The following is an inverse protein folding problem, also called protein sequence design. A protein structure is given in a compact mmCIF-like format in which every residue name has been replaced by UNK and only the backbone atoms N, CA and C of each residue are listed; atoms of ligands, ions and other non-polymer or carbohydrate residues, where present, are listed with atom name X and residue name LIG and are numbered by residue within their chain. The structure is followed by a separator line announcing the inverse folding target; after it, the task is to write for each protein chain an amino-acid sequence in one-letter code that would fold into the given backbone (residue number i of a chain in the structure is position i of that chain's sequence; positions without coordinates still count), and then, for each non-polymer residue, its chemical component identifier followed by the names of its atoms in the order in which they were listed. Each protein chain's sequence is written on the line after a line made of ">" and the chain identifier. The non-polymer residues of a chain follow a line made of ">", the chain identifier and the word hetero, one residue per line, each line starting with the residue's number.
data_IF_141174796875
#
_entry.id   IF_141174796875
#
_cell.length_a   1.000
_cell.length_b   1.000
_cell.length_c   1.000
_cell.angle_alpha   90.00
_cell.angle_beta   90.00
_cell.angle_gamma   90.00
#
_symmetry.space_group_name_H-M   'P 1'
#
loop_
_entity.id
_entity.type
_entity.pdbx_description
1 polymer ?
#
# COMPACT_ATOMS: atom_id res chain seq x y z
N UNK A 1 -24.19 5.22 -54.93
CA UNK A 1 -24.67 5.22 -53.50
C UNK A 1 -25.09 4.03 -52.67
N UNK A 2 -24.55 2.71 -52.92
CA UNK A 2 -24.71 1.24 -53.04
C UNK A 2 -23.19 0.87 -51.83
N UNK A 3 -22.17 1.57 -51.43
CA UNK A 3 -20.82 0.99 -50.85
C UNK A 3 -20.86 1.75 -49.50
N UNK A 4 -21.45 2.42 -48.73
CA UNK A 4 -21.45 3.02 -47.26
C UNK A 4 -22.49 1.88 -46.45
N UNK A 5 -23.32 0.75 -46.63
CA UNK A 5 -24.03 0.19 -45.80
C UNK A 5 -22.95 -0.98 -45.98
N UNK A 6 -21.94 -2.08 -46.56
CA UNK A 6 -21.86 -2.65 -45.77
C UNK A 6 -20.89 -2.46 -44.90
N UNK A 7 -20.47 -1.60 -44.38
CA UNK A 7 -19.40 -1.43 -43.51
C UNK A 7 -20.00 -1.08 -42.15
N UNK A 8 -21.21 -0.91 -41.94
CA UNK A 8 -21.75 -0.94 -40.77
C UNK A 8 -22.27 -2.50 -40.76
N UNK A 9 -22.42 -3.08 -41.19
CA UNK A 9 -22.84 -4.92 -40.81
C UNK A 9 -21.79 -5.75 -40.01
N UNK A 10 -20.54 -5.27 -40.72
CA UNK A 10 -19.23 -6.28 -40.01
C UNK A 10 -19.23 -5.82 -38.45
N UNK A 11 -19.98 -5.13 -38.09
CA UNK A 11 -19.48 -4.26 -36.43
C UNK A 11 -20.25 -5.06 -35.46
N UNK A 12 -21.14 -6.11 -36.00
CA UNK A 12 -21.92 -7.06 -34.85
C UNK A 12 -21.66 -7.93 -34.22
N UNK A 13 -20.23 -8.51 -34.92
CA UNK A 13 -20.30 -9.94 -34.44
C UNK A 13 -18.69 -9.87 -33.17
N UNK A 14 -19.54 -10.08 -32.05
CA UNK A 14 -19.63 -10.49 -31.01
C UNK A 14 -18.51 -9.25 -30.15
N UNK A 15 -19.74 -7.89 -29.34
CA UNK A 15 -19.37 -7.23 -28.71
C UNK A 15 -19.50 -8.18 -27.38
N UNK A 16 -18.68 -8.98 -27.04
CA UNK A 16 -18.56 -9.99 -25.07
C UNK A 16 -18.35 -8.36 -24.60
N UNK A 17 -19.57 -8.58 -23.83
CA UNK A 17 -19.32 -6.99 -22.75
C UNK A 17 -18.38 -6.87 -21.57
N UNK A 18 -17.96 -6.04 -21.83
CA UNK A 18 -16.74 -5.48 -20.84
C UNK A 18 -16.47 -6.32 -19.84
N UNK A 19 -17.64 -7.06 -19.31
CA UNK A 19 -17.70 -7.77 -17.95
C UNK A 19 -17.30 -9.10 -17.89
N UNK A 20 -17.77 -9.98 -19.46
CA UNK A 20 -17.26 -11.14 -19.56
C UNK A 20 -15.72 -11.11 -19.97
N UNK A 21 -15.27 -10.28 -20.64
CA UNK A 21 -13.91 -10.16 -20.77
C UNK A 21 -13.39 -9.93 -19.30
N UNK A 22 -13.96 -8.89 -18.68
CA UNK A 22 -13.28 -8.74 -17.06
C UNK A 22 -13.17 -9.92 -16.80
N UNK A 23 -14.12 -10.55 -16.35
CA UNK A 23 -14.29 -12.36 -15.38
C UNK A 23 -13.26 -13.01 -16.14
N UNK A 24 -12.92 -13.11 -17.64
CA UNK A 24 -12.10 -14.18 -17.97
C UNK A 24 -10.67 -13.83 -17.55
N UNK A 25 -10.36 -12.26 -17.46
CA UNK A 25 -9.01 -11.72 -17.07
C UNK A 25 -9.01 -11.95 -15.38
N UNK A 26 -9.90 -11.99 -14.42
CA UNK A 26 -10.20 -11.84 -13.41
C UNK A 26 -9.94 -13.58 -12.75
N UNK A 27 -10.42 -14.41 -13.29
CA UNK A 27 -9.96 -15.82 -13.19
C UNK A 27 -8.48 -16.28 -13.60
N UNK A 28 -7.95 -15.81 -14.83
CA UNK A 28 -6.76 -15.80 -15.04
C UNK A 28 -5.92 -15.31 -14.11
N UNK A 29 -6.28 -14.17 -13.93
CA UNK A 29 -5.23 -13.36 -12.98
C UNK A 29 -5.00 -14.29 -11.89
N UNK A 30 -6.47 -14.56 -10.87
CA UNK A 30 -6.19 -15.45 -9.94
C UNK A 30 -6.04 -16.73 -9.69
N UNK A 31 -5.81 -17.69 -11.02
CA UNK A 31 -5.36 -18.75 -10.97
C UNK A 31 -3.90 -18.25 -11.13
N UNK A 32 -3.48 -17.49 -11.67
CA UNK A 32 -1.88 -17.14 -12.25
C UNK A 32 -1.21 -17.23 -10.56
N UNK A 33 -1.99 -16.11 -9.88
CA UNK A 33 -1.71 -15.46 -8.34
C UNK A 33 -1.64 -17.04 -7.94
N UNK A 34 -3.25 -17.73 -7.54
CA UNK A 34 -3.07 -19.26 -6.88
C UNK A 34 -2.18 -20.22 -6.81
N UNK A 35 -1.35 -20.23 -8.26
CA UNK A 35 -0.68 -21.03 -9.03
C UNK A 35 0.99 -20.40 -8.35
N UNK A 36 1.09 -19.46 -8.51
CA UNK A 36 2.46 -18.80 -8.63
C UNK A 36 2.79 -18.66 -6.99
N UNK A 37 1.70 -18.93 -5.82
CA UNK A 37 1.96 -18.29 -4.42
C UNK A 37 1.95 -19.39 -3.73
N UNK A 38 1.45 -20.24 -4.19
CA UNK A 38 1.02 -21.93 -3.44
C UNK A 38 2.01 -22.59 -4.47
N UNK A 39 2.13 -23.37 -5.57
CA UNK A 39 2.66 -24.23 -6.17
C UNK A 39 4.12 -23.79 -6.21
N UNK A 40 4.52 -23.02 -7.20
CA UNK A 40 6.28 -22.56 -6.98
C UNK A 40 6.57 -22.40 -5.54
N UNK A 41 6.08 -21.68 -4.99
CA UNK A 41 6.89 -21.95 -3.26
C UNK A 41 7.60 -23.56 -2.95
N UNK A 42 6.19 -24.24 -2.91
CA UNK A 42 6.44 -25.80 -2.56
C UNK A 42 7.51 -26.58 -3.60
N UNK A 43 7.42 -26.35 -4.55
CA UNK A 43 8.45 -26.91 -5.67
C UNK A 43 9.78 -25.96 -5.32
N UNK A 44 10.03 -24.56 -5.14
CA UNK A 44 10.99 -23.98 -4.60
C UNK A 44 12.02 -24.49 -3.44
N UNK A 45 10.97 -24.77 -2.35
CA UNK A 45 11.74 -25.38 -1.50
C UNK A 45 11.95 -26.69 -1.52
N UNK A 46 11.23 -27.46 -1.95
CA UNK A 46 11.89 -29.36 -2.31
C UNK A 46 13.12 -29.08 -3.74
N UNK A 47 13.31 -28.52 -4.38
CA UNK A 47 14.03 -28.55 -5.41
C UNK A 47 15.26 -28.00 -5.28
N UNK A 48 15.04 -26.07 -4.65
CA UNK A 48 16.16 -25.20 -5.28
C UNK A 48 16.48 -24.84 -4.24
N UNK A 49 15.61 -24.76 -3.29
CA UNK A 49 16.50 -24.03 -1.39
C UNK A 49 17.24 -25.15 -1.35
N UNK A 50 17.06 -26.00 -0.96
CA UNK A 50 18.49 -27.06 -0.37
C UNK A 50 19.89 -26.76 -0.81
N UNK A 51 20.10 -27.03 -2.24
CA UNK A 51 21.16 -26.53 -3.09
C UNK A 51 21.92 -25.23 -2.33
N UNK A 52 20.95 -24.18 -2.66
CA UNK A 52 21.00 -22.66 -2.64
C UNK A 52 21.28 -22.60 -1.16
N UNK A 53 20.96 -22.89 -0.40
CA UNK A 53 20.76 -22.13 1.42
C UNK A 53 22.44 -21.97 1.62
N UNK A 54 23.22 -23.42 1.52
CA UNK A 54 24.51 -23.68 1.90
C UNK A 54 25.11 -22.58 1.50
N UNK A 55 24.98 -21.72 0.82
CA UNK A 55 25.63 -21.00 -0.31
C UNK A 55 25.63 -19.62 0.28
N UNK A 56 24.21 -19.67 0.21
CA UNK A 56 23.88 -17.83 0.16
C UNK A 56 22.74 -17.36 1.49
N UNK A 57 22.97 -18.29 2.55
CA UNK A 57 21.74 -18.60 3.45
C UNK A 57 20.37 -18.22 3.31
N UNK A 58 19.41 -18.27 4.76
CA UNK A 58 18.06 -18.83 4.02
C UNK A 58 17.62 -17.64 3.50
N UNK A 59 18.07 -16.42 3.93
CA UNK A 59 17.42 -15.51 3.78
C UNK A 59 17.26 -14.53 2.27
N UNK A 60 18.44 -15.53 1.93
CA UNK A 60 19.23 -14.30 0.41
C UNK A 60 18.14 -15.28 -0.93
N UNK A 61 18.27 -16.77 -0.16
CA UNK A 61 17.68 -17.72 -0.91
C UNK A 61 16.00 -17.30 -0.75
N UNK A 62 15.25 -17.35 -0.12
CA UNK A 62 13.72 -16.00 0.44
C UNK A 62 13.40 -15.00 -0.47
N UNK A 63 14.64 -14.05 -0.55
CA UNK A 63 14.51 -12.95 -1.51
C UNK A 63 14.42 -13.26 -2.64
N UNK A 64 15.34 -14.20 -3.17
CA UNK A 64 15.14 -14.71 -4.49
C UNK A 64 14.35 -15.25 -5.00
N UNK A 65 13.37 -16.22 -4.41
CA UNK A 65 11.79 -16.59 -4.37
C UNK A 65 11.49 -15.81 -5.02
N UNK A 66 10.92 -14.69 -3.71
CA UNK A 66 9.73 -13.66 -4.18
C UNK A 66 10.40 -12.95 -4.98
N UNK A 67 11.20 -12.83 -4.81
CA UNK A 67 11.95 -12.10 -6.64
C UNK A 67 11.10 -12.10 -7.57
N UNK A 68 11.62 -13.93 -7.59
CA UNK A 68 10.96 -14.48 -9.21
C UNK A 68 9.33 -14.60 -9.03
N UNK A 69 8.96 -14.96 -7.93
CA UNK A 69 7.77 -14.69 -7.62
C UNK A 69 6.69 -13.71 -8.55
N UNK A 70 7.41 -12.16 -8.17
CA UNK A 70 6.54 -11.07 -8.59
C UNK A 70 7.19 -11.06 -10.10
N UNK A 71 8.25 -11.59 -10.75
CA UNK A 71 8.27 -11.64 -12.13
C UNK A 71 7.57 -12.34 -13.29
N UNK A 72 7.66 -13.52 -11.98
CA UNK A 72 6.39 -14.46 -12.94
C UNK A 72 4.95 -14.51 -12.92
N UNK A 73 4.84 -13.34 -11.52
CA UNK A 73 3.28 -12.67 -11.84
C UNK A 73 3.37 -11.81 -12.76
N UNK A 74 4.10 -10.62 -12.82
CA UNK A 74 4.04 -9.73 -14.14
C UNK A 74 4.52 -10.36 -15.71
N UNK A 75 4.68 -11.80 -15.90
CA UNK A 75 5.09 -12.43 -17.27
C UNK A 75 4.01 -13.18 -17.60
N UNK A 76 3.11 -13.23 -16.14
CA UNK A 76 1.25 -13.99 -15.83
C UNK A 76 0.72 -12.79 -16.31
N UNK A 77 0.81 -11.76 -16.15
CA UNK A 77 -0.40 -11.02 -16.44
C UNK A 77 0.08 -10.80 -17.74
N UNK A 78 1.13 -10.70 -18.11
CA UNK A 78 1.35 -10.08 -19.32
C UNK A 78 1.27 -11.15 -20.68
N UNK A 79 1.01 -12.23 -20.18
CA UNK A 79 0.25 -13.84 -20.84
C UNK A 79 -1.59 -13.73 -20.65
N UNK A 80 -1.73 -12.64 -20.95
CA UNK A 80 -3.17 -11.99 -20.78
C UNK A 80 -4.04 -11.43 -21.27
N UNK A 81 -2.61 -10.52 -22.36
CA UNK A 81 -3.14 -9.71 -23.63
C UNK A 81 -3.23 -10.77 -24.73
N UNK A 82 -2.51 -11.80 -25.10
CA UNK A 82 -3.25 -12.74 -26.43
C UNK A 82 -4.91 -12.96 -25.92
N UNK A 83 -4.81 -13.29 -24.65
CA UNK A 83 -5.99 -14.02 -24.53
C UNK A 83 -7.16 -13.60 -24.44
N UNK A 84 -7.15 -12.37 -23.73
CA UNK A 84 -8.30 -11.19 -24.04
C UNK A 84 -8.60 -10.23 -26.15
N UNK A 85 -7.83 -10.69 -26.29
CA UNK A 85 -7.23 -10.19 -28.13
C UNK A 85 -6.89 -9.26 -27.82
N UNK A 86 -6.55 -8.89 -29.31
CA UNK A 86 -5.81 -7.71 -29.63
C UNK A 86 -6.06 -6.43 -29.78
N UNK A 87 -7.72 -6.46 -29.58
CA UNK A 87 -8.38 -5.10 -29.59
C UNK A 87 -9.18 -5.43 -28.47
N UNK A 88 -9.23 -4.97 -26.84
CA UNK A 88 -10.01 -5.24 -25.45
C UNK A 88 -10.79 -3.79 -25.90
N UNK A 89 -12.66 -3.94 -25.66
CA UNK A 89 -13.35 -3.21 -25.61
C UNK A 89 -13.09 -2.37 -24.36
N UNK A 90 -13.64 -1.25 -24.38
CA UNK A 90 -12.98 -0.06 -23.72
C UNK A 90 -13.74 -0.77 -22.50
N UNK A 91 -12.69 -0.40 -21.27
CA UNK A 91 -13.35 -1.00 -20.09
C UNK A 91 -13.05 -2.36 -19.40
N UNK A 92 -12.09 -2.94 -20.38
CA UNK A 92 -11.58 -4.39 -20.49
C UNK A 92 -11.02 -4.69 -18.88
N UNK A 93 -9.76 -3.38 -18.78
CA UNK A 93 -9.06 -4.00 -17.22
C UNK A 93 -9.46 -2.94 -15.91
N UNK A 94 -10.74 -2.21 -16.02
CA UNK A 94 -11.95 -1.94 -15.16
C UNK A 94 -12.48 -3.17 -14.60
N UNK A 95 -13.06 -4.07 -15.64
CA UNK A 95 -13.51 -5.36 -15.87
C UNK A 95 -13.06 -5.99 -15.07
N UNK A 96 -11.83 -6.48 -15.20
CA UNK A 96 -10.62 -7.34 -14.40
C UNK A 96 -10.96 -7.52 -12.98
N UNK A 97 -10.56 -6.05 -12.65
CA UNK A 97 -10.38 -5.07 -11.12
C UNK A 97 -11.40 -5.54 -10.49
N UNK A 98 -13.12 -4.68 -10.97
CA UNK A 98 -14.08 -5.48 -10.18
C UNK A 98 -14.52 -6.85 -10.28
N UNK A 99 -14.48 -7.44 -11.33
CA UNK A 99 -14.39 -9.23 -11.26
C UNK A 99 -13.24 -9.74 -9.93
N UNK A 100 -12.10 -9.18 -10.04
CA UNK A 100 -11.41 -10.19 -8.92
C UNK A 100 -11.82 -9.58 -7.87
N UNK A 101 -12.21 -8.16 -7.21
CA UNK A 101 -12.95 -8.13 -6.22
C UNK A 101 -14.33 -8.65 -5.97
N UNK A 102 -15.09 -8.75 -6.84
CA UNK A 102 -16.09 -9.65 -6.67
C UNK A 102 -16.12 -11.02 -6.30
N UNK A 103 -14.84 -11.66 -7.13
CA UNK A 103 -14.18 -13.08 -6.84
C UNK A 103 -14.01 -13.19 -5.24
N UNK A 104 -13.16 -11.92 -4.65
CA UNK A 104 -12.79 -12.09 -3.34
C UNK A 104 -13.79 -11.93 -2.61
N UNK A 105 -14.53 -11.08 -2.71
CA UNK A 105 -15.54 -10.45 -1.86
C UNK A 105 -16.55 -11.89 -1.83
N UNK A 106 -17.07 -12.64 -2.82
CA UNK A 106 -17.59 -13.77 -2.46
C UNK A 106 -16.61 -14.93 -2.38
N UNK A 107 -15.81 -14.58 -2.20
CA UNK A 107 -14.54 -16.18 -1.54
C UNK A 107 -15.05 -15.53 -0.09
N UNK A 108 -14.71 -14.82 0.02
CA UNK A 108 -14.90 -14.46 2.25
C UNK A 108 -16.09 -14.32 2.44
N UNK A 109 -17.09 -14.11 1.91
CA UNK A 109 -18.41 -13.95 2.55
C UNK A 109 -18.90 -15.82 2.13
N UNK A 110 -18.73 -16.46 1.44
CA UNK A 110 -18.85 -17.62 1.27
C UNK A 110 -18.87 -18.33 2.38
N UNK A 111 -17.24 -18.33 2.76
CA UNK A 111 -16.66 -19.26 3.71
C UNK A 111 -16.62 -18.45 5.09
N UNK A 112 -16.84 -17.31 4.76
CA UNK A 112 -17.78 -17.21 6.87
C UNK A 112 -19.13 -17.43 7.04
N UNK A 113 -20.01 -17.84 5.60
CA UNK A 113 -20.75 -18.24 6.08
C UNK A 113 -20.80 -20.12 6.05
N UNK A 114 -20.14 -20.15 5.28
CA UNK A 114 -19.27 -21.93 5.59
C UNK A 114 -18.75 -22.33 6.74
N UNK A 115 -18.05 -21.18 7.44
CA UNK A 115 -17.54 -21.46 8.74
C UNK A 115 -19.21 -21.93 9.35
N UNK A 116 -19.68 -21.15 9.79
CA UNK A 116 -20.75 -20.41 10.18
C UNK A 116 -21.73 -21.86 10.31
N UNK A 117 -21.99 -22.15 9.03
CA UNK A 117 -22.61 -23.47 8.62
C UNK A 117 -22.55 -24.88 9.34
N UNK A 118 -20.44 -24.67 9.43
CA UNK A 118 -20.03 -26.29 10.14
C UNK A 118 -20.39 -25.83 11.92
N UNK A 119 -20.87 -24.94 12.59
CA UNK A 119 -20.86 -24.54 13.81
C UNK A 119 -22.11 -25.14 13.85
N UNK A 120 -22.99 -25.80 12.96
CA UNK A 120 -24.72 -26.33 13.33
C UNK A 120 -24.19 -27.48 13.45
N UNK A 121 -24.29 -27.95 14.44
CA UNK A 121 -24.07 -29.46 14.65
C UNK A 121 -24.66 -30.48 14.14
N UNK A 122 -26.08 -30.20 13.70
CA UNK A 122 -26.75 -31.23 12.30
C UNK A 122 -26.15 -31.03 10.88
N UNK A 123 -25.55 -30.37 10.66
CA UNK A 123 -24.56 -29.87 9.83
C UNK A 123 -23.65 -30.63 9.46
N UNK A 124 -22.37 -30.12 10.87
CA UNK A 124 -21.11 -31.02 11.23
C UNK A 124 -21.64 -32.51 11.33
N UNK A 125 -22.42 -32.78 11.50
CA UNK A 125 -22.30 -34.56 11.34
C UNK A 125 -22.59 -35.01 9.77
N UNK A 126 -23.23 -34.71 9.26
CA UNK A 126 -23.43 -35.01 7.65
C UNK A 126 -22.42 -34.05 6.51
N UNK A 127 -21.24 -33.99 6.94
CA UNK A 127 -20.63 -33.11 6.19
C UNK A 127 -21.05 -33.18 4.34
N UNK A 128 -21.25 -34.06 3.97
CA UNK A 128 -21.67 -34.31 2.54
C UNK A 128 -22.92 -33.10 2.42
N UNK A 129 -23.96 -33.34 3.05
CA UNK A 129 -25.06 -32.34 3.09
C UNK A 129 -24.51 -30.66 3.48
N UNK A 130 -23.52 -30.61 4.38
CA UNK A 130 -23.08 -29.44 4.70
C UNK A 130 -22.45 -28.77 3.20
N UNK A 131 -21.49 -29.89 2.62
CA UNK A 131 -20.96 -29.36 1.09
C UNK A 131 -21.83 -28.81 -0.09
N UNK A 132 -22.86 -29.68 -0.08
CA UNK A 132 -23.76 -29.17 -0.91
C UNK A 132 -24.72 -27.85 -0.67
N UNK A 133 -25.03 -27.67 0.87
CA UNK A 133 -25.73 -26.29 1.28
C UNK A 133 -24.81 -24.98 0.78
N UNK A 134 -23.37 -25.24 0.88
CA UNK A 134 -22.63 -24.30 0.68
C UNK A 134 -21.94 -24.35 -0.58
N UNK A 135 -21.91 -25.03 -1.42
CA UNK A 135 -22.29 -25.00 -2.70
C UNK A 135 -22.90 -24.15 -3.72
N UNK A 136 -24.40 -24.58 -3.15
CA UNK A 136 -25.71 -23.72 -3.48
C UNK A 136 -25.35 -22.51 -2.98
N UNK A 137 -25.42 -22.49 -1.83
CA UNK A 137 -25.29 -20.32 -1.43
C UNK A 137 -23.66 -20.13 -2.19
N UNK A 138 -22.77 -20.67 -2.54
CA UNK A 138 -21.62 -19.93 -3.16
C UNK A 138 -22.19 -19.38 -4.48
N UNK A 139 -23.05 -20.42 -5.22
CA UNK A 139 -23.14 -20.46 -6.49
C UNK A 139 -24.08 -19.16 -6.50
N UNK A 140 -24.79 -19.00 -5.57
CA UNK A 140 -25.75 -17.63 -5.61
C UNK A 140 -25.07 -16.32 -5.42
N UNK A 141 -24.00 -16.21 -4.83
CA UNK A 141 -23.55 -15.59 -4.44
C UNK A 141 -22.47 -14.94 -5.56
N UNK A 142 -22.25 -15.99 -6.02
CA UNK A 142 -21.55 -16.05 -7.68
C UNK A 142 -22.64 -15.26 -8.91
N UNK A 143 -23.96 -15.73 -8.94
CA UNK A 143 -24.82 -15.08 -10.14
C UNK A 143 -25.39 -13.83 -9.10
N UNK A 144 -25.55 -13.60 -8.51
CA UNK A 144 -25.96 -12.34 -7.52
C UNK A 144 -24.73 -11.13 -7.70
N UNK A 145 -23.34 -11.73 -7.53
CA UNK A 145 -22.48 -10.61 -7.83
C UNK A 145 -22.01 -10.08 -9.73
N UNK A 146 -22.11 -11.59 -10.28
CA UNK A 146 -22.40 -11.51 -11.88
C UNK A 146 -23.44 -10.52 -12.20
N UNK A 147 -24.62 -10.50 -11.72
CA UNK A 147 -25.63 -9.43 -12.13
C UNK A 147 -25.78 -8.37 -11.65
N UNK A 148 -24.66 -7.77 -10.11
CA UNK A 148 -24.35 -6.78 -10.29
C UNK A 148 -23.26 -5.98 -11.01
N UNK A 149 -22.45 -6.72 -11.42
CA UNK A 149 -21.27 -6.64 -12.21
C UNK A 149 -21.90 -6.02 -13.60
N UNK A 150 -23.25 -6.41 -14.12
CA UNK A 150 -23.84 -6.33 -15.49
C UNK A 150 -24.79 -5.44 -15.18
N UNK A 151 -25.23 -4.37 -14.40
CA UNK A 151 -25.17 -3.29 -14.03
C UNK A 151 -24.84 -1.76 -14.31
N UNK A 152 -25.74 -1.27 -15.32
CA UNK A 152 -25.12 0.15 -16.68
C UNK A 152 -24.41 0.67 -15.73
N UNK A 153 -25.11 1.15 -14.16
CA UNK A 153 -23.76 1.89 -13.44
C UNK A 153 -22.46 1.11 -13.08
N UNK A 154 -22.18 -0.16 -13.19
CA UNK A 154 -21.22 -0.83 -12.93
C UNK A 154 -20.01 -0.53 -13.56
N UNK A 155 -21.32 -0.96 -15.40
CA UNK A 155 -20.15 -0.59 -16.38
C UNK A 155 -19.98 0.48 -16.52
N UNK A 156 -20.61 1.72 -16.32
CA UNK A 156 -20.19 3.13 -16.53
C UNK A 156 -18.73 3.02 -15.49
N UNK A 157 -18.95 2.69 -14.23
CA UNK A 157 -18.08 3.25 -13.55
C UNK A 157 -16.45 2.25 -13.97
N UNK A 158 -16.72 1.12 -14.85
CA UNK A 158 -15.27 0.29 -15.24
C UNK A 158 -14.73 1.25 -16.42
N UNK A 159 -15.90 1.70 -17.05
CA UNK A 159 -14.87 2.58 -18.31
C UNK A 159 -14.83 3.94 -17.79
N UNK A 160 -14.74 4.49 -16.54
CA UNK A 160 -14.72 5.65 -15.93
C UNK A 160 -13.04 5.38 -15.48
N UNK A 161 -13.15 4.28 -14.74
CA UNK A 161 -11.53 3.80 -14.30
C UNK A 161 -10.97 4.02 -14.84
N UNK A 162 -10.74 3.55 -16.84
CA UNK A 162 -10.18 2.81 -17.29
C UNK A 162 -9.73 4.28 -18.05
N UNK A 163 -10.50 5.20 -18.36
CA UNK A 163 -10.85 6.65 -18.97
C UNK A 163 -9.67 7.32 -17.92
N UNK A 164 -10.12 6.95 -16.82
CA UNK A 164 -9.09 8.21 -16.01
C UNK A 164 -7.35 7.66 -15.70
N UNK A 165 -7.39 7.01 -16.53
CA UNK A 165 -6.20 5.97 -16.92
C UNK A 165 -5.62 4.94 -15.72
N UNK A 166 -6.32 4.62 -14.52
CA UNK A 166 -5.59 3.98 -13.64
C UNK A 166 -4.86 2.90 -13.61
N UNK A 167 -5.30 2.24 -14.40
CA UNK A 167 -4.82 0.92 -15.38
C UNK A 167 -4.06 1.18 -16.14
N UNK A 168 -3.03 2.26 -17.17
CA UNK A 168 -2.50 2.27 -17.64
C UNK A 168 -1.23 2.58 -17.27
N UNK A 169 0.17 2.10 -18.16
CA UNK A 169 1.29 2.38 -17.55
C UNK A 169 1.64 3.68 -17.66
N UNK A 170 0.85 4.84 -18.96
CA UNK A 170 1.67 6.01 -19.54
C UNK A 170 1.36 7.17 -18.36
N UNK A 171 2.52 7.55 -18.39
CA UNK A 171 2.51 9.23 -17.40
C UNK A 171 2.01 10.20 -18.26
N UNK A 172 0.92 10.50 -17.65
CA UNK A 172 0.39 11.87 -18.00
C UNK A 172 1.09 13.07 -17.93
N UNK A 173 0.91 13.70 -19.22
CA UNK A 173 1.89 14.62 -19.80
C UNK A 173 3.13 14.84 -18.68
N UNK A 174 4.11 13.72 -19.62
CA UNK A 174 5.45 13.36 -18.71
C UNK A 174 6.47 14.44 -19.20
N UNK A 175 6.32 15.23 -19.55
CA UNK A 175 7.37 16.12 -20.02
C UNK A 175 7.53 17.67 -18.71
N UNK A 176 6.26 17.29 -18.43
CA UNK A 176 5.84 18.44 -17.56
C UNK A 176 5.59 18.17 -16.14
N UNK A 177 6.07 19.24 -15.40
CA UNK A 177 6.09 18.86 -13.56
C UNK A 177 6.93 17.99 -13.35
N UNK A 178 8.17 18.13 -14.38
CA UNK A 178 9.30 16.54 -13.96
C UNK A 178 9.38 16.77 -12.20
N UNK A 179 10.48 18.19 -12.12
CA UNK A 179 11.28 17.63 -10.43
C UNK A 179 10.29 17.97 -9.44
N UNK A 180 9.28 18.17 -9.45
CA UNK A 180 8.30 18.47 -8.46
C UNK A 180 7.35 17.10 -8.30
N UNK A 181 6.99 16.26 -9.48
CA UNK A 181 6.55 15.14 -9.28
C UNK A 181 7.54 14.30 -8.96
N UNK A 182 9.24 14.23 -9.31
CA UNK A 182 9.41 13.43 -8.64
C UNK A 182 9.94 13.19 -6.96
N UNK A 183 9.79 14.50 -6.90
CA UNK A 183 10.45 15.29 -5.28
C UNK A 183 8.97 14.36 -4.45
N UNK A 184 7.83 15.03 -5.13
CA UNK A 184 6.69 14.14 -4.14
C UNK A 184 6.36 12.58 -4.34
N UNK A 185 7.30 11.77 -5.55
CA UNK A 185 7.03 10.47 -5.58
C UNK A 185 8.20 10.03 -4.21
N UNK A 186 9.64 10.87 -4.76
CA UNK A 186 10.77 10.25 -3.53
C UNK A 186 10.13 10.82 -1.81
N UNK A 187 9.31 11.83 -1.43
CA UNK A 187 8.75 11.97 -0.35
C UNK A 187 7.56 10.92 -0.06
N UNK A 188 7.04 10.60 -0.83
CA UNK A 188 5.68 9.32 -0.31
C UNK A 188 6.52 7.82 -0.23
N UNK A 189 7.53 7.64 -0.89
CA UNK A 189 7.97 6.57 -1.13
C UNK A 189 8.93 6.53 0.87
N UNK A 190 9.65 7.67 0.78
CA UNK A 190 10.25 7.42 2.43
C UNK A 190 9.11 7.86 3.69
N UNK A 191 8.41 8.28 3.38
CA UNK A 191 7.06 7.78 4.23
C UNK A 191 6.33 6.79 4.16
N UNK A 192 6.19 5.93 3.43
CA UNK A 192 5.74 4.37 3.29
C UNK A 192 6.73 3.16 3.18
N UNK A 193 8.12 3.43 3.13
CA UNK A 193 9.16 2.51 3.31
C UNK A 193 9.62 2.68 4.47
N UNK A 194 9.40 3.70 5.28
CA UNK A 194 9.63 4.15 6.70
C UNK A 194 8.53 3.19 7.44
N UNK A 195 7.16 3.62 6.91
CA UNK A 195 6.02 2.80 7.62
C UNK A 195 6.02 1.05 7.32
N UNK A 196 7.04 0.53 6.26
CA UNK A 196 6.44 -0.57 6.22
C UNK A 196 8.03 -1.29 7.26
N UNK A 197 9.59 -0.40 7.13
CA UNK A 197 10.61 -0.85 7.88
C UNK A 197 9.72 -0.82 9.47
N UNK A 198 9.18 0.03 9.84
CA UNK A 198 8.83 0.48 11.65
C UNK A 198 8.03 -1.05 11.63
N UNK A 199 7.38 -1.62 10.49
CA UNK A 199 6.29 -2.81 10.53
C UNK A 199 7.16 -4.00 10.85
N UNK A 200 8.11 -4.42 9.70
CA UNK A 200 8.99 -5.43 9.84
C UNK A 200 9.91 -5.51 10.86
N UNK A 201 10.26 -4.47 11.69
CA UNK A 201 11.18 -4.58 12.83
C UNK A 201 10.39 -4.55 14.32
N UNK A 202 8.78 -4.25 13.75
CA UNK A 202 8.04 -4.47 14.98
C UNK A 202 8.07 -6.15 15.01
N UNK A 203 7.70 -6.70 16.62
CA UNK A 203 6.94 -7.91 17.08
C UNK A 203 6.07 -7.98 16.79
N UNK A 204 4.98 -7.30 16.29
CA UNK A 204 3.37 -7.28 15.65
C UNK A 204 3.68 -8.40 14.97
N UNK A 205 4.10 -8.94 13.79
CA UNK A 205 4.08 -9.99 12.95
C UNK A 205 4.64 -11.22 13.76
N UNK A 206 5.48 -11.22 14.20
CA UNK A 206 6.13 -12.30 15.61
C UNK A 206 5.21 -12.55 16.16
N UNK A 207 4.20 -11.65 16.91
CA UNK A 207 3.01 -12.08 17.90
C UNK A 207 2.27 -12.52 17.11
N UNK A 208 1.30 -12.18 16.04
CA UNK A 208 0.81 -12.98 15.12
C UNK A 208 0.97 -14.30 14.80
N UNK A 209 1.79 -14.65 14.70
CA UNK A 209 2.50 -15.60 14.08
C UNK A 209 2.48 -16.79 15.07
N UNK A 210 3.25 -16.57 16.43
CA UNK A 210 3.38 -17.29 17.77
C UNK A 210 2.28 -17.49 18.62
N UNK A 211 1.34 -16.82 18.46
CA UNK A 211 0.32 -16.36 19.50
C UNK A 211 -0.37 -17.65 18.75
N UNK A 212 -0.74 -18.42 17.35
CA UNK A 212 -1.33 -19.48 17.23
C UNK A 212 -0.45 -20.70 17.54
N UNK A 213 0.84 -20.66 18.05
CA UNK A 213 1.83 -21.86 18.19
C UNK A 213 1.38 -22.19 19.74
N UNK A 214 1.14 -21.20 20.38
CA UNK A 214 0.45 -21.61 21.82
C UNK A 214 -1.10 -22.24 21.93
N UNK A 215 -1.44 -22.42 21.16
CA UNK A 215 -2.76 -23.73 21.04
C UNK A 215 -2.37 -24.69 20.65
N UNK A 216 -1.62 -24.82 19.79
CA UNK A 216 -0.99 -26.54 19.97
C UNK A 216 -1.16 -27.16 18.55
N UNK A 217 -1.44 -25.34 17.05
CA UNK A 217 -1.89 -25.63 15.89
C UNK A 217 -0.63 -25.34 15.28
N UNK A 218 -0.16 -25.93 14.18
CA UNK A 218 1.74 -25.30 14.14
C UNK A 218 1.59 -24.06 13.31
N UNK A 219 3.00 -23.67 14.18
CA UNK A 219 3.19 -22.13 14.37
C UNK A 219 2.63 -21.64 12.60
N UNK A 220 2.10 -20.28 12.88
CA UNK A 220 1.77 -20.16 10.98
C UNK A 220 2.71 -18.54 11.05
N UNK A 221 3.55 -19.28 10.12
CA UNK A 221 4.28 -18.90 9.38
C UNK A 221 3.49 -18.40 8.13
N UNK A 222 2.91 -19.52 7.56
CA UNK A 222 2.02 -19.35 6.51
C UNK A 222 0.35 -19.11 6.77
N UNK A 223 -0.03 -18.53 5.74
CA UNK A 223 -1.54 -17.89 5.69
C UNK A 223 -2.35 -18.94 5.28
N UNK A 224 -2.91 -20.13 6.11
CA UNK A 224 -3.71 -20.95 6.05
C UNK A 224 -5.17 -20.58 5.91
N UNK A 225 -6.07 -20.72 4.99
CA UNK A 225 -7.48 -21.07 5.02
C UNK A 225 -7.92 -22.28 4.90
N UNK A 226 -8.85 -22.91 5.61
CA UNK A 226 -9.74 -23.54 6.16
C UNK A 226 -10.52 -23.53 5.06
N UNK A 227 -10.93 -24.63 4.46
CA UNK A 227 -12.23 -24.67 3.47
C UNK A 227 -13.12 -25.35 4.04
N UNK A 228 -14.80 -24.51 4.49
CA UNK A 228 -15.42 -25.57 4.88
C UNK A 228 -16.01 -26.75 4.44
N UNK A 229 -16.28 -27.51 4.87
CA UNK A 229 -16.99 -29.07 4.57
C UNK A 229 -15.70 -30.01 4.31
N UNK A 230 -14.40 -29.23 4.25
CA UNK A 230 -13.53 -30.23 3.46
C UNK A 230 -13.34 -31.74 3.98
N UNK A 231 -13.99 -31.59 5.22
CA UNK A 231 -13.96 -33.22 5.58
C UNK A 231 -14.55 -34.44 4.67
N UNK A 232 -15.77 -33.79 3.89
CA UNK A 232 -16.43 -34.43 3.40
C UNK A 232 -15.79 -35.04 1.92
N UNK A 233 -14.59 -34.26 1.14
CA UNK A 233 -14.06 -34.58 0.11
C UNK A 233 -12.93 -35.37 0.84
N UNK A 234 -12.65 -35.25 2.01
CA UNK A 234 -11.32 -36.35 2.13
C UNK A 234 -10.92 -37.50 2.82
N UNK A 235 -10.43 -38.54 2.51
CA UNK A 235 -11.13 -40.27 2.96
C UNK A 235 -10.56 -40.36 4.33
N UNK A 236 -9.77 -39.32 4.72
CA UNK A 236 -8.88 -38.91 6.24
C UNK A 236 -10.04 -38.45 7.10
N UNK A 237 -11.25 -37.59 7.04
CA UNK A 237 -12.16 -36.45 7.51
C UNK A 237 -11.29 -35.26 8.22
N UNK A 238 -9.92 -35.18 7.93
CA UNK A 238 -9.21 -34.52 8.31
C UNK A 238 -9.59 -33.14 7.01
N UNK A 239 -9.38 -31.36 8.01
CA UNK A 239 -10.05 -30.88 7.01
C UNK A 239 -8.55 -30.17 6.20
N UNK A 240 -9.32 -29.59 4.99
CA UNK A 240 -7.98 -29.13 4.01
C UNK A 240 -8.17 -27.76 4.28
N UNK A 241 -6.77 -27.45 4.08
CA UNK A 241 -6.03 -25.83 4.46
C UNK A 241 -5.35 -25.88 2.85
N UNK A 242 -5.82 -24.68 2.86
CA UNK A 242 -5.29 -23.76 1.36
C UNK A 242 -4.56 -23.16 2.15
N UNK A 243 -3.08 -23.00 1.38
CA UNK A 243 -1.68 -22.45 1.99
C UNK A 243 -2.20 -20.66 0.91
N UNK A 244 -2.59 -19.59 0.86
CA UNK A 244 -2.54 -18.27 -0.16
C UNK A 244 -1.19 -17.92 -0.12
N UNK A 245 -0.68 -17.86 1.47
CA UNK A 245 0.77 -16.50 1.57
C UNK A 245 1.67 -17.51 1.96
N UNK A 246 2.78 -17.61 1.36
CA UNK A 246 4.08 -18.43 2.34
C UNK A 246 4.91 -17.30 3.17
N UNK A 247 5.53 -17.41 4.30
CA UNK A 247 6.13 -16.86 4.82
C UNK A 247 5.85 -15.37 5.37
N UNK A 248 4.75 -15.17 5.95
CA UNK A 248 3.61 -13.91 6.25
C UNK A 248 4.99 -12.77 6.35
N UNK A 249 5.87 -13.42 7.33
CA UNK A 249 6.73 -12.01 7.83
C UNK A 249 7.72 -11.71 6.77
N UNK A 250 7.78 -12.10 5.98
CA UNK A 250 8.64 -11.49 4.63
C UNK A 250 7.83 -11.30 3.32
N UNK A 251 6.80 -11.96 3.08
CA UNK A 251 6.06 -11.69 1.73
C UNK A 251 5.40 -10.15 1.97
N UNK A 252 4.88 -10.43 3.40
CA UNK A 252 3.70 -8.95 3.68
C UNK A 252 4.73 -7.66 3.32
N UNK A 253 5.86 -7.54 3.78
CA UNK A 253 6.87 -6.26 3.89
C UNK A 253 6.88 -6.02 2.58
N UNK A 254 7.25 -7.28 2.06
CA UNK A 254 7.61 -6.78 0.19
C UNK A 254 6.96 -6.68 -0.55
N UNK A 255 5.31 -6.87 -0.16
CA UNK A 255 4.43 -6.98 -1.02
C UNK A 255 3.90 -5.24 -0.71
N UNK A 256 3.63 -4.90 0.44
CA UNK A 256 3.64 -3.56 0.79
C UNK A 256 4.39 -2.50 -0.04
N UNK A 257 6.02 -3.02 0.35
CA UNK A 257 7.17 -1.55 -0.29
C UNK A 257 6.79 -1.75 -1.73
N UNK A 258 6.40 -3.06 -2.67
CA UNK A 258 6.02 -3.08 -4.34
C UNK A 258 4.57 -2.35 -4.31
N UNK A 259 3.73 -2.46 -3.29
CA UNK A 259 2.63 -1.83 -3.51
C UNK A 259 2.63 0.18 -2.60
N UNK A 260 3.45 0.04 -1.92
CA UNK A 260 3.65 1.38 -2.46
C UNK A 260 4.43 2.16 -3.01
N UNK A 261 5.70 1.17 -3.86
CA UNK A 261 5.93 1.80 -5.45
C UNK A 261 4.83 2.18 -6.23
N UNK A 262 4.13 1.05 -6.72
CA UNK A 262 3.23 1.13 -7.51
C UNK A 262 1.69 2.59 -7.45
N UNK A 263 1.60 2.74 -5.95
CA UNK A 263 0.87 3.36 -5.47
C UNK A 263 1.50 4.89 -5.45
N UNK A 264 2.54 5.62 -5.06
CA UNK A 264 3.80 6.55 -5.28
C UNK A 264 3.33 6.77 -6.61
N UNK A 265 3.92 6.04 -7.53
CA UNK A 265 4.09 6.52 -8.88
C UNK A 265 2.49 6.55 -9.78
N UNK A 266 1.96 5.98 -9.10
CA UNK A 266 0.25 6.12 -9.42
C UNK A 266 -0.55 7.70 -9.13
N UNK A 267 -0.56 7.70 -7.67
CA UNK A 267 -1.30 8.93 -7.08
C UNK A 267 -0.41 10.05 -7.91
N UNK A 268 0.17 10.45 -8.24
CA UNK A 268 1.54 11.44 -8.70
C UNK A 268 0.81 11.66 -10.13
N UNK A 269 0.66 11.07 -10.92
CA UNK A 269 0.28 10.63 -12.04
C UNK A 269 -1.43 10.90 -12.93
N UNK A 270 -2.18 10.85 -11.66
CA UNK A 270 -3.37 11.02 -11.22
C UNK A 270 -3.69 12.47 -12.32
N UNK A 271 -4.62 12.56 -13.25
CA UNK A 271 -4.45 13.75 -13.85
C UNK A 271 -4.88 15.53 -12.75
N UNK A 272 -5.97 15.08 -12.25
CA UNK A 272 -6.13 15.98 -11.30
C UNK A 272 -5.14 16.47 -10.34
N UNK A 273 -4.41 15.87 -9.44
CA UNK A 273 -2.85 16.12 -9.22
C UNK A 273 -2.14 16.44 -9.89
N UNK A 274 -1.77 16.28 -10.67
CA UNK A 274 -0.51 15.97 -11.99
C UNK A 274 -0.58 17.29 -12.44
N UNK A 275 -1.90 17.75 -12.46
CA UNK A 275 -1.82 19.17 -13.23
C UNK A 275 -1.59 19.92 -12.07
N UNK A 276 -1.87 19.78 -11.11
CA UNK A 276 -1.70 20.66 -9.84
C UNK A 276 -0.21 20.86 -9.34
N UNK A 277 0.39 19.57 -9.53
CA UNK A 277 1.36 20.02 -9.21
C UNK A 277 2.48 20.70 -10.51
N UNK A 278 1.84 20.45 -11.82
CA UNK A 278 2.12 21.09 -13.15
C UNK A 278 2.28 22.50 -13.06
N UNK A 279 0.99 23.17 -12.37
CA UNK A 279 0.80 24.66 -12.02
C UNK A 279 1.66 24.71 -10.75
N UNK A 280 1.96 24.20 -9.62
CA UNK A 280 3.05 24.45 -8.30
C UNK A 280 4.21 24.78 -9.27
N UNK A 281 4.97 23.93 -10.20
CA UNK A 281 6.50 23.97 -10.85
C UNK A 281 6.28 25.36 -11.48
N UNK A 282 5.15 25.95 -12.06
CA UNK A 282 5.31 26.64 -13.36
C UNK A 282 5.25 28.56 -12.49
N UNK A 283 4.41 28.15 -11.06
CA UNK A 283 4.15 29.25 -10.08
C UNK A 283 5.73 29.57 -9.13
N UNK A 284 6.06 28.10 -8.66
CA UNK A 284 7.50 27.99 -8.32
C UNK A 284 9.03 28.75 -8.78
N UNK A 285 8.63 28.10 -10.74
CA UNK A 285 9.52 29.19 -11.54
C UNK A 285 9.10 30.41 -11.85
N UNK A 286 8.03 30.84 -11.64
CA UNK A 286 7.88 32.41 -11.18
C UNK A 286 8.67 33.35 -9.70
N UNK A 287 8.98 32.75 -8.97
CA UNK A 287 9.69 32.55 -8.26
C UNK A 287 11.05 32.91 -8.27
N UNK A 288 11.84 34.10 -8.38
CA UNK A 288 13.35 34.77 -8.61
C UNK A 288 13.34 34.37 -7.22
N UNK A 289 14.03 33.42 -6.73
CA UNK A 289 15.31 32.98 -5.79
C UNK A 289 16.28 33.96 -5.97
N UNK A 290 16.35 34.95 -4.52
CA UNK A 290 17.60 35.72 -4.23
C UNK A 290 18.88 35.19 -4.44
N UNK A 291 19.70 35.49 -5.57
CA UNK A 291 21.01 34.86 -5.19
C UNK A 291 21.87 34.82 -3.71
N UNK A 292 22.55 33.64 -3.82
CA UNK A 292 23.18 33.22 -2.32
C UNK A 292 24.12 35.02 -1.79
N UNK A 293 24.55 35.90 -2.87
CA UNK A 293 25.38 36.76 -2.38
C UNK A 293 24.27 37.94 -1.92
N UNK A 294 23.37 38.16 -2.59
CA UNK A 294 22.44 39.15 -2.06
C UNK A 294 21.96 38.64 -1.00
N UNK A 295 21.71 36.88 -0.57
CA UNK A 295 21.17 36.73 0.60
C UNK A 295 22.04 36.86 2.04
N UNK A 296 23.48 36.76 1.53
CA UNK A 296 24.68 37.23 2.48
C UNK A 296 24.66 38.42 2.69
N UNK A 297 24.40 39.52 1.93
CA UNK A 297 24.73 40.78 2.12
C UNK A 297 23.69 41.38 2.70
N UNK A 298 22.53 40.85 2.91
CA UNK A 298 21.33 41.42 3.57
C UNK A 298 21.20 40.87 4.78
N UNK A 299 21.95 39.56 4.98
CA UNK A 299 21.90 39.15 6.34
C UNK A 299 22.78 39.75 7.12
N UNK A 300 24.09 40.09 6.64
CA UNK A 300 25.50 40.80 7.17
C UNK A 300 24.37 42.09 8.03
N UNK A 301 24.08 42.90 7.13
CA UNK A 301 23.41 44.11 7.38
C UNK A 301 22.93 44.08 8.55
N UNK A 302 21.55 42.90 8.41
CA UNK A 302 20.67 42.96 9.46
C UNK A 302 21.31 42.25 10.93
N UNK A 303 22.94 41.42 10.81
CA UNK A 303 23.36 41.01 11.86
C UNK A 303 24.25 42.40 12.46
N UNK A 304 24.91 43.04 12.07
CA UNK A 304 25.32 44.13 12.46
C UNK A 304 24.59 45.34 13.00
N UNK A 305 23.47 45.10 12.63
CA UNK A 305 22.55 46.39 13.03
C UNK A 305 21.95 45.80 14.76
N UNK A 306 21.60 44.40 14.72
CA UNK A 306 21.26 43.63 16.10
C UNK A 306 22.68 43.52 16.63
N UNK A 307 23.82 43.64 16.28
CA UNK A 307 25.00 43.59 17.39
C UNK A 307 25.26 44.92 17.41
N UNK A 308 25.18 46.14 16.95
CA UNK A 308 25.36 47.63 17.78
C UNK A 308 24.57 48.12 18.78
N UNK A 309 22.76 47.31 18.40
CA UNK A 309 22.00 47.64 18.91
C UNK A 309 21.95 47.35 20.52
N UNK A 310 22.63 45.67 20.33
CA UNK A 310 22.96 44.84 21.44
C UNK A 310 24.14 45.36 22.31
N UNK A 311 24.90 45.71 21.17
CA UNK A 311 25.87 46.17 22.43
C UNK A 311 25.88 47.97 22.80
N UNK A 312 24.58 48.81 21.96
CA UNK A 312 24.05 50.21 23.10
C UNK A 312 23.44 49.90 23.71
N UNK A 313 22.52 48.68 23.57
CA UNK A 313 21.61 48.34 24.88
C UNK A 313 22.49 47.51 26.30
N UNK A 314 23.58 47.20 26.34
CA UNK A 314 24.40 46.70 26.64
C UNK A 314 25.33 47.68 27.97
N UNK A 315 25.35 48.78 26.83
CA UNK A 315 26.31 50.20 27.41
C UNK A 315 24.99 50.74 28.44
N UNK A 316 23.95 51.28 27.91
CA UNK A 316 22.50 51.93 28.72
C UNK A 316 22.13 51.15 30.33
N UNK A 317 22.19 49.89 29.57
CA UNK A 317 21.84 49.28 30.66
C UNK A 317 22.75 49.16 31.95
N UNK A 318 24.38 49.07 31.78
CA UNK A 318 25.19 49.22 32.21
C UNK A 318 25.35 50.67 33.35
N UNK A 319 25.32 51.55 32.57
CA UNK A 319 24.86 53.60 33.01
C UNK A 319 23.77 53.48 33.94
N UNK A 320 22.73 52.63 33.70
CA UNK A 320 21.28 52.72 34.08
C UNK A 320 21.92 52.10 35.82
N UNK A 321 22.33 50.75 35.59
CA UNK A 321 22.39 49.86 36.51
C UNK A 321 23.46 50.21 37.66
N UNK A 322 24.53 50.82 37.34
CA UNK A 322 25.25 51.63 38.20
C UNK A 322 24.46 52.96 38.81
N UNK A 323 23.90 53.26 37.97
CA UNK A 323 23.68 54.78 38.34
C UNK A 323 22.20 54.53 39.24
N UNK A 324 21.21 53.35 39.41
CA UNK A 324 19.93 53.31 39.74
C UNK A 324 21.00 52.90 41.46
N UNK A 325 22.22 51.86 41.60
CA UNK A 325 22.52 51.38 42.69
C UNK A 325 23.17 52.68 43.29
N UNK A 326 23.62 53.44 42.23
CA UNK A 326 24.47 54.70 43.19
C UNK A 326 23.25 55.66 43.95
N UNK A 327 22.16 55.81 43.49
CA UNK A 327 21.29 56.43 43.63
C UNK A 327 20.28 55.69 45.16
N UNK A 328 21.05 54.20 45.48
CA UNK A 328 20.45 53.34 46.65
C UNK A 328 18.88 53.02 46.23
N UNK A 329 18.47 53.08 45.39
CA UNK A 329 17.21 52.47 44.60
C UNK A 329 17.40 50.88 44.49
N UNK A 330 18.32 50.43 44.47
CA UNK A 330 18.49 48.91 43.78
C UNK A 330 19.96 48.16 45.17
N UNK A 331 19.65 47.59 46.04
CA UNK A 331 20.25 46.67 46.75
C UNK A 331 22.06 46.84 46.40
N UNK A 332 22.92 46.90 46.56
CA UNK A 332 24.25 47.14 46.41
C UNK A 332 24.66 45.01 46.37
N UNK A 333 25.27 45.26 45.42
CA UNK A 333 25.62 43.30 45.16
C UNK A 333 26.36 42.83 46.48
N UNK A 334 26.97 43.12 47.13
CA UNK A 334 27.24 43.22 48.74
C UNK A 334 26.04 42.66 49.80
N UNK A 335 25.27 42.97 49.73
CA UNK A 335 24.29 42.60 50.68
C UNK A 335 23.29 41.26 49.77
N UNK A 336 23.11 40.95 49.00
CA UNK A 336 22.53 39.84 48.22
C UNK A 336 23.76 38.34 48.39
N UNK A 337 24.64 38.83 49.05
CA UNK A 337 25.81 37.85 49.26
C UNK A 337 26.05 37.33 50.46
N UNK A 338 25.29 38.86 51.13
CA UNK A 338 25.69 38.23 52.70
C UNK A 338 24.94 36.92 53.52
N UNK A 339 25.46 35.79 53.93
CA UNK A 339 24.69 35.21 54.38
C UNK A 339 23.62 35.63 55.94
N UNK A 340 22.73 35.63 55.65
CA UNK A 340 21.47 35.63 56.79
C UNK A 340 21.86 35.16 58.01
N UNK A 341 22.89 35.23 58.89
CA UNK A 341 23.20 34.58 60.08
C UNK A 341 23.51 35.64 61.19
N UNK A 342 22.73 35.26 62.04
CA UNK A 342 22.74 35.85 63.56
C UNK A 342 21.80 36.92 63.98
N UNK A 343 20.31 36.85 63.67
CA UNK A 343 19.80 37.61 64.47
C UNK A 343 19.81 36.68 66.29
N UNK A 344 20.69 37.02 67.11
CA UNK A 344 20.59 36.50 68.36
C UNK A 344 19.26 37.04 69.53
N UNK A 345 18.97 36.20 70.26
CA UNK A 345 18.12 35.81 71.16
C UNK A 345 18.47 37.30 72.31
N UNK A 346 17.45 38.06 72.81
CA UNK A 346 18.11 39.57 73.42
C UNK A 346 17.88 38.68 74.77
N UNK A 347 18.60 39.38 75.65
CA UNK A 347 18.41 38.82 77.18
C UNK A 347 16.90 38.90 78.21
#
# INVERSE_FOLDING_TARGET
>A
MAVAESTAEVRSTRDASPVQSGMIGAIWLLLGIGLLFTAFPSFWTAAIAPSLTGALGSFMVGAIRLLIQVVGLVIWVRALTPIVGAQPPVGTRGGIFFGISMLLSVLFTARAIGLGLESIDSLAANPSTGLIVFGVITALLLAFGYWVLNRKAMRATMVAMEEQGWMHLHAYKGSQGQLVRRLTIIGLLVVLLSGVSTLASSSLLDTWTNRAVSQGEQGWNDWLIKVPFSSAITNSGDAVYLMLLPDLRFTIPMLLILGAIWFAVRIVNFPVFADFLIATEAEMNKVSWVTRKRLVQDTIVVLVTVLIMTVFLFVVDGILGKSLTWLRVLPSTSEIVAPKTSGAVEP
#
